data_IF_308965054530
#
_entry.id   IF_308965054530
#
_cell.length_a   1.000
_cell.length_b   1.000
_cell.length_c   1.000
_cell.angle_alpha   90.00
_cell.angle_beta   90.00
_cell.angle_gamma   90.00
#
_symmetry.space_group_name_H-M   'P 1'
#
loop_
_entity.id
_entity.type
_entity.pdbx_description
1 polymer ?
#
# COMPACT_ATOMS: atom_id res chain seq x y z
N UNK A 1 19.44 -9.41 -9.44
CA UNK A 1 18.73 -8.10 -9.70
C UNK A 1 18.19 -7.99 -9.21
N UNK A 2 17.41 -6.77 -8.27
CA UNK A 2 15.68 -7.30 -7.56
C UNK A 2 14.73 -7.37 -8.69
N UNK A 3 13.62 -8.08 -8.42
CA UNK A 3 12.58 -8.36 -9.21
C UNK A 3 12.01 -6.94 -8.93
N UNK A 4 11.20 -6.38 -9.91
CA UNK A 4 10.43 -5.14 -9.74
C UNK A 4 9.40 -5.37 -8.83
N UNK A 5 8.33 -6.51 -8.63
CA UNK A 5 7.78 -7.02 -7.87
C UNK A 5 8.12 -6.47 -6.18
N UNK A 6 9.61 -6.73 -6.28
CA UNK A 6 10.33 -6.22 -5.03
C UNK A 6 10.73 -5.41 -4.13
N UNK A 7 10.39 -4.53 -5.37
CA UNK A 7 10.98 -2.98 -5.09
C UNK A 7 9.11 -2.60 -4.93
N UNK A 8 8.33 -2.80 -5.85
CA UNK A 8 6.70 -2.12 -5.64
C UNK A 8 6.86 -2.56 -4.05
N UNK A 9 6.80 -4.06 -3.79
CA UNK A 9 6.80 -4.34 -2.36
C UNK A 9 7.19 -3.70 -1.00
N UNK A 10 8.70 -3.26 -1.74
CA UNK A 10 9.45 -2.29 -0.66
C UNK A 10 8.66 -0.65 -0.02
N UNK A 11 8.29 -0.58 -1.20
CA UNK A 11 7.61 0.98 -1.55
C UNK A 11 5.87 0.85 -0.63
N UNK A 12 5.34 -0.27 -1.07
CA UNK A 12 3.98 -0.45 0.02
C UNK A 12 4.19 -0.43 1.12
N UNK A 13 5.44 -1.56 1.57
CA UNK A 13 5.33 -1.50 3.12
C UNK A 13 6.21 0.13 3.58
N UNK A 14 6.81 0.80 3.06
CA UNK A 14 7.30 2.01 3.01
C UNK A 14 6.04 3.07 3.41
N UNK A 15 5.30 2.79 2.64
CA UNK A 15 4.17 3.78 2.22
C UNK A 15 3.21 3.65 3.26
N UNK A 16 2.84 2.12 3.89
CA UNK A 16 2.14 1.76 4.55
C UNK A 16 2.33 2.49 6.61
N UNK A 17 3.68 2.49 6.13
CA UNK A 17 4.63 2.44 7.70
C UNK A 17 4.74 4.10 7.76
N UNK A 18 4.30 4.46 6.62
CA UNK A 18 4.36 6.23 6.94
C UNK A 18 2.75 6.63 7.60
N UNK A 19 1.96 5.91 6.93
CA UNK A 19 0.55 5.90 7.58
C UNK A 19 0.24 5.67 8.67
N UNK A 20 0.77 4.29 8.73
CA UNK A 20 1.05 4.13 10.07
C UNK A 20 1.26 4.63 11.71
N UNK A 21 2.26 5.40 10.89
CA UNK A 21 2.96 6.04 12.38
C UNK A 21 2.66 8.07 12.25
N UNK A 22 2.06 8.49 10.61
CA UNK A 22 1.51 9.79 10.90
C UNK A 22 0.53 10.13 11.02
N UNK A 23 -0.43 8.91 10.16
CA UNK A 23 -2.22 9.27 10.04
C UNK A 23 -2.80 7.96 10.88
N UNK A 24 -2.92 7.60 12.23
CA UNK A 24 -3.56 6.52 12.68
C UNK A 24 -4.99 6.63 12.35
N UNK A 25 -6.18 8.27 12.01
CA UNK A 25 -7.12 7.95 11.22
C UNK A 25 -7.01 7.21 9.92
N UNK A 26 -5.93 6.97 9.20
CA UNK A 26 -5.92 6.40 7.79
C UNK A 26 -5.96 4.87 8.32
N UNK A 27 -5.80 4.36 9.11
CA UNK A 27 -5.45 3.15 9.63
C UNK A 27 -6.59 2.20 9.60
N UNK A 28 -7.70 2.89 9.80
CA UNK A 28 -8.96 1.88 9.31
C UNK A 28 -9.24 1.72 8.21
N UNK A 29 -8.92 2.54 7.14
CA UNK A 29 -9.03 2.37 5.24
C UNK A 29 -8.30 1.42 5.36
N UNK A 30 -7.05 0.98 5.80
CA UNK A 30 -5.77 0.17 5.68
C UNK A 30 -6.00 -1.01 6.04
N UNK A 31 -7.13 -1.42 7.26
CA UNK A 31 -7.29 -2.37 7.48
C UNK A 31 -8.89 -3.23 6.63
N UNK A 32 -9.84 -2.46 6.02
CA UNK A 32 -10.50 -2.21 4.90
C UNK A 32 -9.97 -2.93 3.72
N UNK A 33 -8.94 -2.02 3.19
CA UNK A 33 -8.09 -2.78 1.62
C UNK A 33 -7.21 -3.89 2.36
N UNK A 34 -6.93 -4.02 2.97
CA UNK A 34 -5.71 -5.32 3.32
C UNK A 34 -6.69 -6.87 3.20
N UNK A 35 -7.75 -6.42 3.74
CA UNK A 35 -8.59 -7.33 3.80
C UNK A 35 -9.49 -7.93 1.74
N UNK A 36 -8.41 -6.94 0.51
CA UNK A 36 -8.62 -7.14 -0.53
C UNK A 36 -7.76 -7.40 -1.33
N UNK A 37 -6.39 -7.26 -0.27
CA UNK A 37 -5.20 -8.06 -1.44
C UNK A 37 -5.21 -9.99 -0.78
N UNK A 38 -4.82 -10.28 -1.60
CA UNK A 38 -4.58 -11.59 -1.61
C UNK A 38 -3.41 -11.90 -0.95
N UNK A 39 -3.87 -12.33 0.30
CA UNK A 39 -2.84 -12.87 1.34
C UNK A 39 -1.38 -13.72 0.65
N UNK A 40 -0.39 -13.03 0.61
CA UNK A 40 0.27 -14.02 -0.17
C UNK A 40 0.77 -15.50 0.40
N UNK A 41 0.25 -16.07 -0.33
CA UNK A 41 0.08 -17.63 -0.04
C UNK A 41 2.10 -17.37 -0.91
N UNK A 42 2.93 -17.79 -0.49
CA UNK A 42 4.32 -17.93 -1.06
C UNK A 42 4.85 -19.06 -1.72
N UNK A 43 3.66 -19.68 -2.83
CA UNK A 43 3.66 -20.38 -3.19
C UNK A 43 2.93 -20.03 -4.51
N UNK A 44 4.06 -19.62 -5.51
CA UNK A 44 3.78 -19.21 -7.20
C UNK A 44 2.46 -18.76 -7.51
N UNK A 45 1.79 -17.92 -7.15
CA UNK A 45 0.73 -17.15 -8.07
C UNK A 45 1.60 -16.02 -8.43
N UNK A 46 1.92 -15.58 -9.65
CA UNK A 46 2.67 -14.23 -10.32
C UNK A 46 1.71 -13.18 -9.53
N UNK A 47 1.63 -12.71 -8.54
CA UNK A 47 0.97 -11.83 -8.21
C UNK A 47 1.85 -10.50 -9.07
N UNK A 48 0.54 -9.90 -9.44
CA UNK A 48 0.68 -8.98 -10.68
C UNK A 48 1.31 -7.89 -10.44
N UNK A 49 2.40 -7.52 -11.42
CA UNK A 49 3.08 -6.19 -11.03
C UNK A 49 1.95 -5.36 -11.08
N UNK A 50 0.99 -5.14 -11.65
CA UNK A 50 -0.11 -4.13 -11.92
C UNK A 50 -1.07 -4.18 -10.64
N UNK A 51 -1.30 -5.10 -9.89
CA UNK A 51 -1.75 -5.07 -8.93
C UNK A 51 -1.55 -4.59 -7.64
N UNK A 52 -0.02 -4.89 -7.54
CA UNK A 52 0.54 -4.35 -6.79
C UNK A 52 1.04 -2.64 -7.16
N UNK A 53 1.26 -2.59 -8.18
CA UNK A 53 1.53 -0.86 -8.29
C UNK A 53 -0.15 -0.31 -8.14
N UNK A 54 -1.07 -0.90 -8.52
CA UNK A 54 -2.59 -0.06 -8.49
C UNK A 54 -2.52 -0.13 -6.94
N UNK A 55 -2.29 -1.33 -5.65
CA UNK A 55 -2.41 -0.80 -4.11
C UNK A 55 -1.41 -0.13 -4.04
N UNK A 56 -0.29 0.42 -4.30
CA UNK A 56 0.67 1.33 -3.99
C UNK A 56 -0.39 2.47 -4.12
N UNK A 57 -0.26 2.84 -5.21
CA UNK A 57 -0.79 4.04 -5.77
C UNK A 57 -2.52 4.60 -4.91
N UNK A 58 -3.41 3.21 -4.96
CA UNK A 58 -4.37 3.65 -3.83
C UNK A 58 -3.79 4.61 -2.60
N UNK A 59 -2.61 3.60 -1.82
CA UNK A 59 -2.43 4.00 -0.65
C UNK A 59 -1.48 5.10 -0.72
N UNK A 60 -1.17 5.81 -1.83
CA UNK A 60 -0.40 6.87 -2.08
C UNK A 60 -1.70 8.18 -2.23
N UNK A 61 -2.76 7.57 -3.04
CA UNK A 61 -3.39 8.64 -2.98
C UNK A 61 -4.63 9.05 -1.76
N UNK A 62 -4.77 7.93 -1.04
CA UNK A 62 -5.51 8.01 0.26
C UNK A 62 -4.59 9.33 1.26
N UNK A 63 -3.44 8.80 1.45
CA UNK A 63 -2.75 9.38 2.29
C UNK A 63 -2.40 11.14 1.65
N UNK A 64 -2.06 11.25 0.27
CA UNK A 64 -1.84 12.92 0.14
C UNK A 64 -3.32 13.12 0.02
N UNK A 65 -4.63 12.82 -0.31
CA UNK A 65 -5.96 13.33 -0.27
C UNK A 65 -5.83 13.65 1.41
N UNK A 66 -5.70 13.18 2.35
CA UNK A 66 -5.24 13.58 3.96
C UNK A 66 -4.38 14.27 4.29
N UNK A 67 -3.46 14.45 3.45
CA UNK A 67 -2.91 16.00 3.23
C UNK A 67 -2.94 16.73 2.83
N UNK A 68 -3.89 16.72 2.21
CA UNK A 68 -4.89 17.86 1.22
C UNK A 68 -5.86 18.64 2.05
N UNK A 69 -6.34 17.86 2.82
CA UNK A 69 -7.82 18.07 3.45
C UNK A 69 -7.47 18.48 4.69
N UNK A 70 -6.38 17.99 5.69
CA UNK A 70 -6.06 18.21 6.59
C UNK A 70 -4.81 19.25 7.18
N UNK A 71 -3.74 19.50 5.98
CA UNK A 71 -2.68 19.93 6.47
C UNK A 71 -2.25 21.16 5.46
N UNK A 72 -3.58 21.93 4.53
CA UNK A 72 -3.49 22.94 3.57
C UNK A 72 -4.90 24.16 4.31
#
# INVERSE_FOLDING_TARGET
>A
MMKESQKILTEISAVTRDIEDNYPELQKHLDETRSTLPQGSNDSANLDTADLENYLNELISIRDKYKEEHYY
#
